data_IF_809286351450
#
_entry.id   IF_809286351450
#
_cell.length_a   1.000
_cell.length_b   1.000
_cell.length_c   1.000
_cell.angle_alpha   90.00
_cell.angle_beta   90.00
_cell.angle_gamma   90.00
#
_symmetry.space_group_name_H-M   'P 1'
#
loop_
_entity.id
_entity.type
_entity.pdbx_description
1 polymer ?
#
# COMPACT_ATOMS: atom_id res chain seq x y z
N UNK A 1 -4.61 -28.45 -12.26
CA UNK A 1 -3.92 -27.86 -13.16
C UNK A 1 -4.00 -26.44 -13.04
N UNK A 2 -4.72 -26.26 -12.61
CA UNK A 2 -4.81 -24.60 -12.51
C UNK A 2 -4.02 -24.54 -11.49
N UNK A 3 -3.84 -24.88 -10.12
CA UNK A 3 -2.53 -24.20 -8.97
C UNK A 3 -1.53 -24.41 -9.18
N UNK A 4 -0.95 -25.32 -10.63
CA UNK A 4 0.44 -25.23 -11.15
C UNK A 4 0.67 -23.96 -11.51
N UNK A 5 0.22 -24.26 -12.90
CA UNK A 5 -0.33 -22.36 -13.67
C UNK A 5 0.01 -21.18 -12.68
N UNK A 6 -1.19 -20.74 -11.71
CA UNK A 6 -1.07 -19.79 -10.60
C UNK A 6 0.31 -20.18 -10.67
N UNK A 7 0.75 -20.98 -9.63
CA UNK A 7 2.77 -21.20 -9.15
C UNK A 7 3.70 -20.57 -9.82
N UNK A 8 3.53 -21.23 -11.05
CA UNK A 8 4.16 -21.08 -12.04
C UNK A 8 4.18 -19.42 -12.49
N UNK A 9 2.59 -19.03 -12.63
CA UNK A 9 2.30 -17.63 -13.37
C UNK A 9 3.37 -16.57 -12.32
N UNK A 10 2.99 -17.18 -10.85
CA UNK A 10 3.55 -15.83 -9.33
C UNK A 10 4.95 -15.88 -9.62
N UNK A 11 5.71 -17.32 -9.63
CA UNK A 11 7.30 -17.62 -9.67
C UNK A 11 7.61 -16.30 -10.95
N UNK A 12 6.91 -16.32 -12.29
CA UNK A 12 7.58 -15.37 -13.12
C UNK A 12 7.11 -14.24 -12.73
N UNK A 13 6.61 -13.84 -12.23
CA UNK A 13 5.74 -12.62 -11.88
C UNK A 13 6.82 -11.83 -11.06
N UNK A 14 7.43 -12.65 -9.92
CA UNK A 14 8.21 -12.08 -9.08
C UNK A 14 9.70 -12.30 -9.60
N UNK A 15 9.98 -12.58 -10.44
CA UNK A 15 11.58 -12.67 -10.95
C UNK A 15 11.63 -11.28 -12.00
N UNK A 16 10.35 -11.18 -13.21
CA UNK A 16 10.16 -10.22 -13.65
C UNK A 16 10.07 -8.65 -12.80
N UNK A 17 9.40 -8.81 -12.00
CA UNK A 17 9.38 -7.59 -11.16
C UNK A 17 10.44 -7.36 -10.59
N UNK A 18 11.26 -8.34 -9.93
CA UNK A 18 12.79 -8.06 -9.37
C UNK A 18 14.10 -7.64 -10.15
N UNK A 19 13.45 -7.87 -11.14
CA UNK A 19 14.34 -7.21 -12.70
C UNK A 19 14.10 -6.18 -13.17
N UNK A 20 12.63 -5.35 -12.72
CA UNK A 20 11.93 -4.13 -13.01
C UNK A 20 12.58 -3.20 -11.85
N UNK A 21 12.60 -3.95 -10.51
CA UNK A 21 13.31 -2.91 -9.60
C UNK A 21 14.49 -2.88 -9.69
N UNK A 22 15.45 -3.69 -9.82
CA UNK A 22 17.03 -3.77 -10.27
C UNK A 22 17.31 -2.52 -11.06
N UNK A 23 16.10 -2.28 -12.70
CA UNK A 23 16.78 -1.31 -13.37
C UNK A 23 15.89 0.23 -13.06
N UNK A 24 15.15 0.08 -12.39
CA UNK A 24 14.93 1.25 -11.51
C UNK A 24 16.17 1.91 -10.52
N UNK A 25 16.63 0.67 -9.73
CA UNK A 25 17.79 1.13 -9.07
C UNK A 25 18.61 1.47 -9.96
N UNK A 26 19.39 0.60 -10.76
CA UNK A 26 20.50 1.35 -12.02
C UNK A 26 19.97 2.63 -12.54
N UNK A 27 18.57 2.86 -12.55
CA UNK A 27 18.50 4.63 -13.01
C UNK A 27 18.59 5.31 -11.79
N UNK A 28 18.61 4.87 -10.58
CA UNK A 28 18.84 5.43 -9.76
C UNK A 28 20.04 6.20 -9.47
N UNK A 29 20.88 5.32 -9.73
CA UNK A 29 22.45 5.54 -9.34
C UNK A 29 23.03 6.06 -10.36
N UNK A 30 22.73 5.35 -11.89
CA UNK A 30 23.61 5.88 -12.99
C UNK A 30 22.77 6.91 -13.73
N UNK A 31 21.50 7.13 -13.39
CA UNK A 31 20.62 8.22 -14.25
C UNK A 31 20.28 7.90 -15.44
N UNK A 32 20.46 6.83 -16.17
CA UNK A 32 20.08 6.15 -17.16
C UNK A 32 18.72 6.17 -17.59
N UNK A 33 18.66 7.24 -18.77
CA UNK A 33 16.66 7.33 -19.03
C UNK A 33 16.50 6.05 -19.90
N UNK A 34 17.73 5.32 -20.58
CA UNK A 34 17.39 4.49 -21.18
C UNK A 34 16.79 2.78 -19.96
N UNK A 35 17.10 2.66 -19.07
CA UNK A 35 17.16 1.74 -17.76
C UNK A 35 15.71 2.09 -17.40
N UNK A 36 15.54 3.50 -16.94
CA UNK A 36 14.15 4.12 -16.78
C UNK A 36 12.37 3.38 -17.59
N UNK A 37 12.90 3.75 -19.07
CA UNK A 37 12.22 3.16 -19.80
C UNK A 37 12.01 1.72 -20.11
N UNK A 38 12.66 0.88 -19.71
CA UNK A 38 12.88 -0.36 -20.14
C UNK A 38 11.94 -0.93 -18.74
N UNK A 39 12.61 -0.30 -17.48
CA UNK A 39 12.17 -0.27 -16.13
C UNK A 39 10.02 -0.34 -16.17
N UNK A 40 10.23 0.80 -16.44
CA UNK A 40 8.82 0.60 -16.80
C UNK A 40 7.87 0.08 -17.87
N UNK A 41 8.27 -0.36 -18.75
CA UNK A 41 7.35 -1.38 -19.29
C UNK A 41 7.45 -2.48 -19.13
N UNK A 42 8.27 -3.14 -18.16
CA UNK A 42 8.58 -4.24 -17.41
C UNK A 42 7.70 -4.36 -16.14
N UNK A 43 7.55 -2.73 -15.41
CA UNK A 43 6.95 -2.97 -14.89
C UNK A 43 5.22 -3.00 -15.01
N UNK A 44 4.91 -2.59 -16.24
CA UNK A 44 3.88 -2.57 -16.80
C UNK A 44 3.45 -4.01 -17.38
N UNK A 45 3.98 -4.90 -17.70
CA UNK A 45 3.76 -6.26 -18.03
C UNK A 45 3.58 -6.89 -16.57
N UNK A 46 4.56 -6.72 -15.61
CA UNK A 46 4.36 -7.23 -14.61
C UNK A 46 2.89 -7.02 -13.96
N UNK A 47 2.19 -5.73 -13.91
CA UNK A 47 1.36 -5.35 -13.73
C UNK A 47 0.01 -6.38 -14.23
N UNK A 48 0.07 -6.04 -15.99
CA UNK A 48 -0.75 -6.68 -17.02
C UNK A 48 -0.70 -8.38 -16.46
N UNK A 49 0.21 -8.86 -15.81
CA UNK A 49 0.11 -10.70 -15.71
C UNK A 49 -0.36 -10.43 -14.34
N UNK A 50 -0.05 -9.44 -12.89
CA UNK A 50 -1.06 -9.43 -11.90
C UNK A 50 -2.31 -9.71 -11.91
N UNK A 51 -3.07 -8.72 -12.91
CA UNK A 51 -3.99 -8.52 -13.32
C UNK A 51 -4.84 -9.67 -14.10
N UNK A 52 -3.61 -10.35 -14.88
CA UNK A 52 -4.52 -11.87 -15.33
C UNK A 52 -4.16 -13.16 -14.19
N UNK A 53 -3.64 -12.35 -13.10
CA UNK A 53 -3.34 -13.82 -11.96
C UNK A 53 -4.69 -13.61 -11.48
N UNK A 54 -5.17 -12.31 -11.14
CA UNK A 54 -6.08 -12.17 -10.25
C UNK A 54 -7.37 -12.69 -10.88
N UNK A 55 -7.97 -12.16 -12.56
CA UNK A 55 -8.65 -12.81 -13.32
C UNK A 55 -8.65 -14.10 -12.96
N UNK A 56 -7.62 -14.91 -13.03
CA UNK A 56 -7.60 -16.36 -13.25
C UNK A 56 -8.24 -17.26 -12.25
N UNK A 57 -7.65 -16.25 -10.43
CA UNK A 57 -7.83 -16.86 -9.00
C UNK A 57 -9.58 -16.64 -9.49
N UNK A 58 -10.06 -15.37 -9.30
CA UNK A 58 -11.09 -14.95 -9.08
C UNK A 58 -12.12 -16.18 -10.22
N UNK A 59 -11.96 -16.80 -11.71
CA UNK A 59 -12.30 -17.67 -12.53
C UNK A 59 -12.28 -18.94 -11.75
N UNK A 60 -11.17 -19.58 -10.96
CA UNK A 60 -10.45 -20.80 -10.64
C UNK A 60 -11.88 -21.09 -8.90
N UNK A 61 -11.10 -19.80 -8.67
CA UNK A 61 -11.95 -19.97 -6.71
C UNK A 61 -13.44 -19.58 -6.28
N UNK A 62 -13.91 -18.77 -7.97
CA UNK A 62 -15.39 -18.58 -7.82
C UNK A 62 -15.67 -17.17 -6.74
N UNK A 63 -14.55 -16.36 -5.97
CA UNK A 63 -14.80 -15.19 -5.72
C UNK A 63 -13.79 -14.49 -5.36
N UNK A 64 -13.60 -13.11 -4.83
CA UNK A 64 -12.90 -12.15 -5.18
C UNK A 64 -11.32 -12.36 -3.94
N UNK A 65 -10.43 -12.43 -5.02
CA UNK A 65 -8.77 -12.84 -4.07
C UNK A 65 -8.36 -11.47 -3.19
N UNK A 66 -9.03 -11.70 -1.56
CA UNK A 66 -8.78 -10.50 -0.64
C UNK A 66 -9.33 -10.91 0.93
N UNK A 67 -9.78 -12.32 0.73
CA UNK A 67 -10.37 -12.87 1.78
C UNK A 67 -9.27 -13.17 3.10
N UNK A 68 -7.83 -13.76 2.52
CA UNK A 68 -7.33 -13.84 2.86
C UNK A 68 -6.18 -12.92 3.51
N UNK A 69 -5.07 -12.99 4.24
CA UNK A 69 -3.81 -12.01 4.45
C UNK A 69 -3.19 -11.71 3.52
N UNK A 70 -2.91 -13.54 2.86
CA UNK A 70 -2.40 -13.13 1.90
C UNK A 70 -2.85 -13.05 0.12
N UNK A 71 -3.75 -13.26 0.47
CA UNK A 71 -4.84 -12.57 -1.41
C UNK A 71 -4.48 -10.91 -0.69
N UNK A 72 -4.89 -10.40 0.51
CA UNK A 72 -4.97 -8.88 0.33
C UNK A 72 -3.78 -8.31 0.22
N UNK A 73 -2.58 -8.96 0.84
CA UNK A 73 -1.09 -8.47 0.48
C UNK A 73 -0.81 -8.62 -1.15
N UNK A 74 -1.28 -9.60 -1.82
CA UNK A 74 -1.31 -9.33 -3.05
C UNK A 74 -2.05 -8.82 -3.82
N UNK A 75 -3.13 -8.11 -3.40
CA UNK A 75 -3.82 -7.09 -3.85
C UNK A 75 -3.17 -5.86 -3.58
N UNK A 76 -3.29 -5.51 -2.44
CA UNK A 76 -2.82 -4.37 -1.81
C UNK A 76 -1.12 -4.19 -3.18
N UNK A 77 -0.29 -5.08 -3.56
CA UNK A 77 0.88 -5.16 -4.21
C UNK A 77 0.21 -4.37 -5.63
N UNK A 78 -0.86 -5.02 -6.08
CA UNK A 78 -2.08 -4.84 -7.47
C UNK A 78 -1.71 -3.16 -7.45
N UNK A 79 -2.18 -3.18 -6.21
CA UNK A 79 -2.78 -1.25 -5.91
C UNK A 79 -1.86 -0.84 -6.17
N UNK A 80 -0.49 -0.49 -5.28
CA UNK A 80 0.37 0.20 -5.29
C UNK A 80 0.98 0.10 -6.55
N UNK A 81 0.99 -0.77 -7.33
CA UNK A 81 1.79 -0.84 -8.36
C UNK A 81 0.83 0.13 -9.81
N UNK A 82 -0.35 0.03 -9.98
CA UNK A 82 -1.84 0.76 -10.71
C UNK A 82 -1.27 1.90 -10.11
N UNK A 83 -1.20 2.65 -8.67
CA UNK A 83 -1.06 3.81 -8.31
C UNK A 83 0.36 4.43 -8.90
N UNK A 84 1.27 4.00 -8.40
CA UNK A 84 2.34 4.25 -9.50
C UNK A 84 2.61 4.32 -10.45
N UNK A 85 2.08 3.39 -11.46
CA UNK A 85 1.95 3.80 -12.76
C UNK A 85 1.00 4.99 -13.09
N UNK A 86 -0.02 5.24 -12.68
CA UNK A 86 -0.99 6.11 -12.64
C UNK A 86 -0.49 7.64 -12.31
N UNK A 87 0.10 7.43 -10.77
CA UNK A 87 1.03 8.82 -10.71
C UNK A 87 2.20 9.06 -11.53
N UNK A 88 3.01 8.39 -12.03
CA UNK A 88 4.31 8.56 -13.35
C UNK A 88 3.82 8.82 -13.91
N UNK A 89 2.05 8.75 -14.70
CA UNK A 89 1.80 9.08 -16.01
C UNK A 89 1.33 10.78 -15.57
N UNK A 90 0.97 11.02 -14.62
CA UNK A 90 0.55 12.67 -14.51
C UNK A 90 1.49 13.27 -13.85
N UNK A 91 2.32 13.19 -12.97
CA UNK A 91 3.03 13.73 -12.23
C UNK A 91 4.92 13.64 -12.88
N UNK A 92 5.09 12.49 -13.23
CA UNK A 92 6.25 12.07 -13.85
C UNK A 92 7.83 12.70 -12.73
N UNK A 93 7.34 11.40 -11.27
CA UNK A 93 8.12 11.87 -10.82
C UNK A 93 8.94 10.41 -10.07
N UNK A 94 9.69 10.28 -10.85
CA UNK A 94 11.13 9.41 -11.17
C UNK A 94 11.32 8.13 -9.86
N UNK A 95 11.95 9.18 -8.88
CA UNK A 95 11.90 8.75 -7.30
C UNK A 95 11.04 7.64 -6.98
N UNK A 96 9.56 8.60 -6.90
CA UNK A 96 8.56 8.27 -6.58
C UNK A 96 8.15 7.02 -7.06
N UNK A 97 8.19 6.43 -8.39
CA UNK A 97 8.42 5.23 -9.10
C UNK A 97 9.21 4.48 -8.18
N UNK A 98 10.39 4.35 -8.18
CA UNK A 98 11.51 3.53 -7.88
C UNK A 98 11.05 3.60 -5.99
N UNK A 99 10.70 4.12 -4.90
CA UNK A 99 10.49 4.09 -3.83
C UNK A 99 9.41 2.92 -3.59
N UNK A 100 8.04 3.57 -4.40
CA UNK A 100 7.19 2.71 -4.14
C UNK A 100 6.94 1.27 -4.73
N UNK A 101 7.51 1.10 -6.26
CA UNK A 101 8.24 -0.35 -6.69
C UNK A 101 8.51 -1.01 -5.55
N UNK A 102 9.73 -0.51 -4.91
CA UNK A 102 10.98 -0.74 -4.11
C UNK A 102 9.60 -1.71 -2.91
N UNK A 103 9.08 -0.76 -2.56
CA UNK A 103 8.16 -1.35 -1.21
C UNK A 103 7.00 -2.39 -1.64
N UNK A 104 6.47 -2.33 -2.50
CA UNK A 104 5.48 -2.58 -3.27
C UNK A 104 6.05 -4.51 -3.58
N UNK A 105 7.49 -4.56 -4.21
CA UNK A 105 7.97 -5.82 -4.45
C UNK A 105 8.73 -6.40 -2.85
N UNK A 106 8.97 -5.49 -1.54
CA UNK A 106 9.20 -5.99 -0.61
C UNK A 106 7.61 -7.25 -0.11
N UNK A 107 6.68 -6.22 -0.04
CA UNK A 107 5.11 -6.48 0.20
C UNK A 107 5.05 -8.12 -0.60
N UNK A 108 5.19 -8.02 -2.22
CA UNK A 108 5.28 -9.40 -2.92
C UNK A 108 6.36 -10.48 -2.04
N UNK A 109 7.32 -9.92 -1.61
CA UNK A 109 8.74 -11.25 -0.96
C UNK A 109 7.40 -11.51 0.31
N UNK A 110 7.34 -11.02 0.88
CA UNK A 110 6.72 -11.11 1.90
C UNK A 110 5.23 -12.19 1.69
N UNK A 111 4.64 -11.84 0.98
CA UNK A 111 3.75 -12.56 0.57
C UNK A 111 4.45 -13.94 -0.14
N UNK A 112 5.32 -13.95 -1.18
CA UNK A 112 5.82 -15.26 -1.58
C UNK A 112 6.24 -16.13 -0.64
N UNK A 113 7.39 -15.77 0.57
CA UNK A 113 7.59 -16.39 1.58
C UNK A 113 7.05 -17.07 3.12
N UNK A 114 5.28 -16.01 2.91
CA UNK A 114 4.55 -16.53 4.08
C UNK A 114 4.39 -17.75 4.06
N UNK A 115 4.56 -18.78 5.38
CA UNK A 115 4.47 -20.01 5.61
C UNK A 115 2.57 -20.54 5.11
N UNK A 116 1.75 -20.03 4.61
CA UNK A 116 0.07 -19.44 4.70
C UNK A 116 -0.68 -19.95 3.32
N UNK A 117 0.51 -20.72 2.60
CA UNK A 117 0.03 -20.09 0.99
C UNK A 117 -1.92 -20.91 0.66
N UNK A 118 -1.76 -21.94 1.75
CA UNK A 118 -2.73 -23.02 1.45
C UNK A 118 -4.10 -23.39 2.27
N UNK A 119 -4.45 -22.63 3.10
CA UNK A 119 -5.20 -22.52 4.19
C UNK A 119 -6.45 -22.03 3.82
N UNK A 120 -7.60 -22.44 3.04
CA UNK A 120 -8.73 -22.16 2.55
C UNK A 120 -9.57 -22.03 3.53
N UNK A 121 -9.57 -20.89 4.36
CA UNK A 121 -10.81 -20.96 5.66
C UNK A 121 -11.69 -21.20 5.20
N UNK A 122 -12.11 -22.18 5.49
CA UNK A 122 -13.87 -22.04 4.90
C UNK A 122 -14.91 -21.20 6.13
N UNK A 123 -14.32 -20.66 7.24
CA UNK A 123 -15.00 -19.26 8.03
C UNK A 123 -15.00 -18.26 6.78
N UNK A 124 -13.97 -17.73 6.73
CA UNK A 124 -14.36 -16.85 5.83
C UNK A 124 -14.29 -16.44 4.89
N UNK A 125 -14.94 -17.33 3.56
CA UNK A 125 -15.84 -18.02 2.36
C UNK A 125 -17.33 -17.51 3.30
N UNK A 126 -17.78 -18.32 4.39
CA UNK A 126 -18.80 -18.16 5.09
C UNK A 126 -19.13 -17.01 5.49
N UNK A 127 -18.42 -15.92 5.61
CA UNK A 127 -18.27 -14.64 6.65
C UNK A 127 -18.12 -13.57 5.27
N UNK A 128 -17.93 -14.19 4.07
CA UNK A 128 -17.92 -13.31 2.43
C UNK A 128 -19.09 -12.80 2.93
N UNK A 129 -19.33 -11.30 2.21
CA UNK A 129 -20.59 -10.73 1.60
C UNK A 129 -20.10 -9.39 0.97
N UNK A 130 -20.95 -9.05 -0.26
CA UNK A 130 -20.40 -7.66 -0.75
C UNK A 130 -20.05 -6.36 -0.14
N UNK A 131 -20.67 -6.78 1.05
CA UNK A 131 -20.37 -5.10 2.02
C UNK A 131 -18.47 -5.71 3.00
N UNK A 132 -18.51 -6.68 3.28
CA UNK A 132 -16.90 -7.27 3.66
C UNK A 132 -15.99 -6.96 2.31
N UNK A 133 -16.18 -7.09 1.29
CA UNK A 133 -16.04 -7.51 0.39
C UNK A 133 -15.36 -5.81 0.07
N UNK A 134 -16.34 -4.89 -0.19
CA UNK A 134 -16.48 -3.05 -0.41
C UNK A 134 -15.59 -2.72 1.03
N UNK A 135 -16.12 -3.09 2.47
CA UNK A 135 -14.94 -2.66 3.66
C UNK A 135 -13.18 -3.13 3.08
N UNK A 136 -12.77 -3.99 2.43
CA UNK A 136 -11.66 -4.28 2.21
C UNK A 136 -10.95 -3.64 1.41
N UNK A 137 -11.70 -3.64 0.22
CA UNK A 137 -10.88 -2.85 -0.56
C UNK A 137 -10.69 -1.05 -0.74
N UNK A 138 -11.58 -0.79 -0.10
CA UNK A 138 -12.11 0.53 0.23
C UNK A 138 -10.75 0.86 1.31
N UNK A 139 -10.62 0.16 2.45
CA UNK A 139 -9.26 -0.43 3.60
C UNK A 139 -8.17 -0.25 2.91
N UNK A 140 -8.15 -1.05 1.73
CA UNK A 140 -6.86 -0.69 1.70
C UNK A 140 -6.45 0.21 0.39
N UNK A 141 -7.22 0.64 -0.26
CA UNK A 141 -7.11 2.05 -1.20
C UNK A 141 -6.81 3.00 -0.15
N UNK A 142 -7.57 3.11 1.41
CA UNK A 142 -6.82 3.65 2.40
C UNK A 142 -5.38 3.93 2.67
N UNK A 143 -4.90 2.56 2.58
CA UNK A 143 -3.44 2.54 3.00
C UNK A 143 -2.70 2.44 1.86
N UNK A 144 -2.95 2.52 1.11
CA UNK A 144 -2.82 3.09 -0.31
C UNK A 144 -1.86 4.38 -0.70
N UNK A 145 -3.10 5.09 -0.54
CA UNK A 145 -3.03 6.55 -0.12
C UNK A 145 -1.96 6.85 0.85
N UNK A 146 -2.45 6.46 1.96
CA UNK A 146 -1.20 6.90 3.19
C UNK A 146 -0.01 6.43 2.77
N UNK A 147 0.45 4.87 1.92
CA UNK A 147 1.73 4.36 2.00
C UNK A 147 2.48 5.91 0.58
N UNK A 148 1.86 5.62 -0.07
CA UNK A 148 2.62 7.05 -0.87
C UNK A 148 2.79 8.18 -0.40
N UNK A 149 1.45 9.17 0.39
CA UNK A 149 1.72 9.87 1.27
C UNK A 149 3.69 9.48 2.04
N UNK A 150 3.49 8.43 2.59
CA UNK A 150 4.88 8.34 3.18
C UNK A 150 6.01 8.42 2.25
N UNK A 151 6.08 7.85 1.45
CA UNK A 151 6.91 7.93 0.36
C UNK A 151 7.40 9.46 -0.14
N UNK A 152 6.55 10.35 -0.20
CA UNK A 152 6.43 11.36 -0.51
C UNK A 152 6.77 12.34 0.55
N UNK A 153 6.52 11.91 1.95
CA UNK A 153 7.52 12.56 2.94
C UNK A 153 8.70 12.13 3.29
N UNK A 154 8.96 10.62 3.38
CA UNK A 154 10.52 10.14 2.88
C UNK A 154 11.46 11.14 1.70
N UNK A 155 10.89 11.04 0.46
CA UNK A 155 11.42 12.05 -0.52
C UNK A 155 11.74 13.61 -0.36
N UNK A 156 10.33 14.52 0.85
CA UNK A 156 10.66 15.49 1.04
C UNK A 156 12.09 15.33 2.28
N UNK A 157 11.93 14.45 2.81
CA UNK A 157 13.39 14.57 4.21
C UNK A 157 14.87 14.52 3.39
N UNK A 158 14.53 13.55 2.22
CA UNK A 158 15.46 13.57 1.63
C UNK A 158 16.40 14.91 0.65
N UNK A 159 15.01 15.48 0.13
CA UNK A 159 15.56 16.55 -0.78
C UNK A 159 15.49 17.36 0.45
N UNK A 160 15.17 17.83 1.81
CA UNK A 160 15.73 19.02 2.47
C UNK A 160 17.16 18.50 2.90
N UNK A 161 17.87 17.23 3.30
CA UNK A 161 18.74 16.81 3.45
C UNK A 161 20.00 17.49 2.50
N UNK A 162 19.60 16.87 1.79
CA UNK A 162 20.27 17.57 0.31
C UNK A 162 20.65 18.81 -0.04
N UNK A 163 19.11 19.78 -0.22
CA UNK A 163 19.39 20.90 -0.22
C UNK A 163 20.21 21.62 1.07
N UNK A 164 20.34 21.02 2.48
CA UNK A 164 21.18 21.69 3.15
C UNK A 164 22.81 20.89 3.36
N UNK A 165 22.96 20.31 2.94
CA UNK A 165 23.75 19.94 2.40
C UNK A 165 24.73 20.49 1.38
N UNK A 166 24.08 21.91 0.39
CA UNK A 166 24.77 22.25 -0.67
C UNK A 166 25.03 21.42 -1.47
N UNK A 167 24.24 20.18 -1.64
CA UNK A 167 24.27 19.13 -2.65
C UNK A 167 23.48 19.38 -4.26
N UNK A 168 24.42 19.90 -4.63
CA UNK A 168 23.43 20.75 -6.19
C UNK A 168 23.79 19.75 -7.13
N UNK A 169 23.32 18.32 -6.89
CA UNK A 169 23.62 17.33 -8.09
C UNK A 169 22.47 17.18 -8.77
N UNK A 170 22.56 16.61 -9.22
CA UNK A 170 21.25 15.98 -10.56
C UNK A 170 19.99 15.59 -10.21
N UNK A 171 20.51 14.66 -8.51
CA UNK A 171 19.63 14.16 -7.90
C UNK A 171 18.56 15.01 -7.31
N UNK A 172 18.84 16.11 -6.90
CA UNK A 172 18.12 17.38 -6.21
C UNK A 172 16.93 17.68 -7.27
N UNK A 173 17.23 17.95 -8.53
CA UNK A 173 16.48 18.28 -9.50
C UNK A 173 14.99 17.34 -9.81
N UNK A 174 15.30 15.81 -9.84
CA UNK A 174 14.55 15.10 -10.14
C UNK A 174 13.69 14.49 -9.11
N UNK A 175 14.25 14.60 -8.02
CA UNK A 175 13.45 14.32 -6.78
C UNK A 175 11.96 15.78 -6.63
N UNK A 176 12.26 16.90 -7.13
CA UNK A 176 11.51 17.96 -7.17
C UNK A 176 11.65 18.84 -6.00
N UNK A 177 10.44 19.70 -6.21
CA UNK A 177 10.35 20.79 -5.11
C UNK A 177 9.92 21.16 -3.77
N UNK A 178 10.49 20.93 -2.75
CA UNK A 178 9.77 20.57 -1.26
C UNK A 178 8.55 20.72 -1.04
N UNK A 179 7.99 21.91 -1.66
CA UNK A 179 6.35 22.54 -1.73
C UNK A 179 5.46 21.34 -2.30
N UNK A 180 6.17 20.65 -3.57
CA UNK A 180 5.62 19.81 -4.05
C UNK A 180 5.31 18.44 -3.28
N UNK A 181 6.44 18.12 -2.75
CA UNK A 181 6.04 16.96 -1.96
C UNK A 181 5.27 16.82 -1.20
N UNK A 182 5.36 17.79 -0.45
CA UNK A 182 4.66 18.09 1.12
C UNK A 182 3.12 17.87 0.74
N UNK A 183 3.15 19.15 -0.77
CA UNK A 183 1.12 18.84 -1.31
C UNK A 183 0.93 17.70 -1.44
N UNK A 184 1.70 16.96 -1.94
CA UNK A 184 1.18 15.28 -2.98
C UNK A 184 0.75 14.55 -1.64
N UNK A 185 1.68 14.85 -0.38
CA UNK A 185 1.81 13.69 1.05
C UNK A 185 0.39 14.31 1.59
N UNK A 186 -0.13 16.14 1.60
CA UNK A 186 -1.43 16.23 2.01
C UNK A 186 -2.19 15.76 1.22
N UNK A 187 -2.42 15.99 -0.09
CA UNK A 187 -3.10 15.59 -0.88
C UNK A 187 -3.90 14.05 -0.90
N UNK A 188 -2.57 13.11 -0.40
CA UNK A 188 -2.92 12.16 -0.01
C UNK A 188 -3.39 11.60 1.37
N UNK A 189 -3.34 12.34 2.19
CA UNK A 189 -3.53 12.17 3.05
C UNK A 189 -5.30 12.21 3.46
N UNK A 190 -5.13 13.63 2.56
CA UNK A 190 -6.89 14.58 2.45
C UNK A 190 -7.58 13.00 1.97
N UNK A 191 -7.28 12.33 0.80
CA UNK A 191 -7.86 11.16 0.12
C UNK A 191 -8.14 9.98 1.06
N UNK A 192 -6.69 9.46 1.72
CA UNK A 192 -6.62 8.40 2.64
C UNK A 192 -8.00 8.58 3.68
N UNK A 193 -7.89 9.49 4.22
CA UNK A 193 -8.49 9.66 5.44
C UNK A 193 -9.93 9.34 5.38
N UNK A 194 -11.12 10.06 4.49
CA UNK A 194 -12.30 10.02 3.89
C UNK A 194 -12.60 8.23 4.21
N UNK A 195 -11.53 7.84 2.66
CA UNK A 195 -11.27 6.30 3.16
C UNK A 195 -11.17 5.20 4.03
N UNK A 196 -10.31 5.47 4.56
CA UNK A 196 -10.23 5.00 6.09
C UNK A 196 -11.64 5.01 6.93
N UNK A 197 -12.19 6.30 7.06
CA UNK A 197 -13.26 6.00 7.65
C UNK A 197 -14.45 5.38 7.33
N UNK A 198 -14.91 5.61 5.66
CA UNK A 198 -15.69 4.54 5.14
C UNK A 198 -15.57 3.31 5.35
N UNK A 199 -14.10 3.20 5.60
CA UNK A 199 -13.77 1.70 5.36
C UNK A 199 -14.51 0.92 7.31
N UNK A 200 -13.58 2.04 8.09
CA UNK A 200 -13.87 1.82 9.32
C UNK A 200 -15.51 1.38 9.58
N UNK A 201 -16.56 2.69 9.06
CA UNK A 201 -17.90 2.27 9.25
C UNK A 201 -18.68 1.12 8.51
N UNK A 202 -17.99 0.91 7.35
CA UNK A 202 -18.06 -0.49 7.24
C UNK A 202 -17.92 -1.44 7.31
N UNK A 203 -16.91 -2.03 7.89
CA UNK A 203 -16.16 -2.72 9.05
C UNK A 203 -17.29 -2.93 9.90
N UNK A 204 -17.50 -1.97 10.26
CA UNK A 204 -18.41 -1.80 12.08
C UNK A 204 -20.16 -2.16 11.75
N UNK A 205 -20.40 -1.79 10.15
CA UNK A 205 -22.13 -2.44 10.39
C UNK A 205 -21.97 -3.61 10.11
N UNK A 206 -20.87 -4.66 9.24
CA UNK A 206 -20.75 -5.52 8.71
C UNK A 206 -20.13 -6.73 10.04
N UNK A 207 -19.73 -6.03 10.91
CA UNK A 207 -19.53 -6.80 12.18
C UNK A 207 -21.14 -7.10 13.49
N UNK A 208 -21.57 -5.75 13.08
CA UNK A 208 -22.96 -5.89 13.82
C UNK A 208 -23.98 -6.81 12.91
N UNK A 209 -24.06 -7.10 11.77
CA UNK A 209 -24.94 -7.89 11.04
C UNK A 209 -24.25 -9.25 11.13
N UNK A 210 -22.80 -9.87 10.97
CA UNK A 210 -22.49 -11.03 11.21
C UNK A 210 -21.89 -11.89 12.28
N UNK A 211 -22.42 -11.13 13.59
CA UNK A 211 -21.40 -11.73 14.53
C UNK A 211 -22.26 -11.66 16.17
N UNK A 212 -22.50 -12.38 16.18
CA UNK A 212 -23.73 -12.22 17.52
C UNK A 212 -22.26 -11.85 18.68
N UNK A 213 -23.27 -10.92 19.72
CA UNK A 213 -22.58 -10.68 20.57
C UNK A 213 -21.29 -9.61 20.35
N UNK A 214 -21.28 -8.89 19.27
CA UNK A 214 -20.32 -7.81 18.94
C UNK A 214 -19.40 -7.41 20.13
N UNK A 215 -18.44 -7.69 20.40
CA UNK A 215 -17.35 -6.84 21.66
C UNK A 215 -16.70 -5.92 20.97
N UNK A 216 -17.54 -4.40 21.11
CA UNK A 216 -16.86 -3.33 20.65
C UNK A 216 -15.22 -2.79 21.35
N UNK A 217 -14.58 -4.01 21.69
CA UNK A 217 -13.26 -3.62 22.26
C UNK A 217 -12.30 -4.43 21.37
N UNK A 218 -12.68 -4.65 19.88
CA UNK A 218 -11.39 -5.47 19.17
C UNK A 218 -10.37 -4.78 18.84
N UNK A 219 -8.90 -5.23 19.06
CA UNK A 219 -7.64 -4.50 19.09
C UNK A 219 -8.04 -3.75 17.41
N UNK A 220 -8.42 -4.80 16.52
CA UNK A 220 -8.26 -3.82 15.27
C UNK A 220 -9.09 -2.80 15.03
N UNK A 221 -10.24 -2.57 15.66
CA UNK A 221 -11.36 -1.69 15.46
C UNK A 221 -10.62 -0.35 16.40
N UNK A 222 -10.47 -0.60 17.48
CA UNK A 222 -9.91 0.39 18.56
C UNK A 222 -8.16 1.21 17.37
N UNK A 223 -6.98 0.34 17.03
CA UNK A 223 -6.15 0.40 16.08
C UNK A 223 -6.81 1.45 14.98
N UNK A 224 -7.97 0.59 14.28
CA UNK A 224 -8.29 1.32 13.16
C UNK A 224 -8.43 3.01 13.19
N UNK A 225 -9.67 3.09 14.79
CA UNK A 225 -9.91 4.47 15.42
C UNK A 225 -8.79 5.42 15.59
N UNK A 226 -7.55 4.66 16.31
CA UNK A 226 -6.38 5.58 16.65
C UNK A 226 -6.30 5.92 15.32
N UNK A 227 -5.44 5.26 14.30
CA UNK A 227 -5.12 5.71 12.80
C UNK A 227 -5.58 6.76 12.83
N UNK A 228 -6.67 6.81 12.80
CA UNK A 228 -8.31 7.88 12.08
C UNK A 228 -7.47 9.33 12.87
N UNK A 229 -7.89 9.05 14.17
CA UNK A 229 -7.63 10.22 14.76
C UNK A 229 -5.79 10.79 14.91
N UNK A 230 -5.03 9.74 14.97
CA UNK A 230 -3.74 10.46 14.68
C UNK A 230 -3.68 11.37 13.11
N UNK A 231 -4.17 10.26 12.05
CA UNK A 231 -4.19 11.57 10.59
C UNK A 231 -5.28 12.98 10.43
N UNK A 232 -6.26 12.86 11.49
CA UNK A 232 -6.95 13.83 12.23
C UNK A 232 -6.22 14.63 12.25
N UNK A 233 -5.12 14.52 13.42
CA UNK A 233 -4.23 15.44 14.26
C UNK A 233 -3.09 16.42 12.72
N UNK A 234 -2.73 15.35 12.20
CA UNK A 234 -2.16 15.63 10.65
C UNK A 234 -2.59 16.27 9.94
N UNK A 235 -3.59 16.29 9.51
CA UNK A 235 -4.23 17.56 8.41
C UNK A 235 -4.56 18.50 9.36
N UNK A 236 -4.68 18.79 10.60
CA UNK A 236 -5.35 19.59 11.72
C UNK A 236 -3.85 20.51 11.92
N UNK A 237 -3.01 19.77 12.12
CA UNK A 237 -1.82 20.20 12.63
C UNK A 237 -1.24 21.43 11.01
N UNK A 238 -1.54 20.51 9.57
CA UNK A 238 -1.32 21.19 8.42
C UNK A 238 -1.94 22.24 8.12
N UNK A 239 -3.16 22.38 8.61
CA UNK A 239 -4.43 23.37 7.85
C UNK A 239 -4.03 24.66 8.78
N UNK A 240 -4.14 24.44 10.18
CA UNK A 240 -3.34 25.50 11.17
C UNK A 240 -1.97 25.98 11.17
N UNK A 241 -1.34 25.39 9.97
CA UNK A 241 0.12 25.81 9.48
C UNK A 241 0.92 25.90 10.90
N UNK A 242 0.64 25.50 12.00
CA UNK A 242 1.61 25.13 13.38
C UNK A 242 2.45 23.97 13.59
N UNK A 243 2.83 23.22 12.13
CA UNK A 243 3.61 22.56 11.54
C UNK A 243 3.89 22.64 10.37
N UNK A 244 5.07 22.79 9.56
CA UNK A 244 5.27 23.04 8.64
C UNK A 244 6.72 21.89 7.79
N UNK A 245 6.87 21.78 6.79
CA UNK A 245 7.89 20.66 6.31
C UNK A 245 8.29 20.01 6.77
N UNK A 246 9.61 19.99 7.42
CA UNK A 246 10.68 18.64 8.31
C UNK A 246 9.36 17.94 9.49
N UNK A 247 8.91 18.83 10.32
CA UNK A 247 8.36 18.56 11.29
C UNK A 247 6.95 17.53 10.90
N UNK A 248 6.07 18.38 9.85
CA UNK A 248 5.12 17.28 9.22
C UNK A 248 5.70 16.20 8.38
N UNK A 249 6.48 16.03 7.90
CA UNK A 249 7.39 14.90 7.05
C UNK A 249 7.19 14.13 7.66
N UNK A 250 8.41 14.04 9.50
CA UNK A 250 8.56 13.05 10.57
C UNK A 250 7.01 12.62 11.12
N UNK A 251 6.10 13.32 11.25
CA UNK A 251 4.68 12.99 11.78
C UNK A 251 3.69 12.11 10.83
N UNK A 252 3.72 12.46 9.28
CA UNK A 252 3.52 11.29 8.57
C UNK A 252 3.79 10.55 8.37
N UNK A 253 5.18 10.03 8.82
CA UNK A 253 6.06 8.98 8.86
C UNK A 253 6.20 7.86 9.89
N UNK A 254 5.54 8.76 11.16
CA UNK A 254 5.10 7.70 12.11
C UNK A 254 3.38 7.48 12.50
N UNK A 255 2.71 8.36 11.88
CA UNK A 255 1.22 8.23 11.71
C UNK A 255 1.46 7.04 10.44
N UNK A 256 2.10 7.10 9.39
CA UNK A 256 2.30 5.69 8.80
C UNK A 256 2.82 4.09 9.18
N UNK A 257 4.02 4.28 10.34
CA UNK A 257 4.40 3.28 11.39
C UNK A 257 3.04 2.57 11.83
N UNK A 258 2.33 3.58 12.31
CA UNK A 258 1.35 3.20 13.11
C UNK A 258 -0.22 2.34 12.21
N UNK A 259 -0.03 2.89 10.89
CA UNK A 259 -0.82 1.97 10.00
C UNK A 259 -0.27 0.38 9.62
N UNK A 260 1.33 0.62 9.65
CA UNK A 260 1.54 -0.79 9.40
C UNK A 260 1.76 -1.77 10.84
N UNK A 261 1.62 -0.69 12.25
CA UNK A 261 1.28 -1.66 13.01
C UNK A 261 -0.12 -2.25 13.23
N UNK A 262 -0.99 -1.33 12.80
CA UNK A 262 -2.37 -1.90 12.75
C UNK A 262 -2.12 -2.84 11.71
N UNK A 263 -2.15 -2.76 10.71
CA UNK A 263 -2.59 -3.88 9.41
C UNK A 263 -1.76 -5.27 10.18
N UNK A 264 -0.36 -5.14 10.25
CA UNK A 264 0.32 -6.65 10.45
C UNK A 264 -0.22 -6.94 12.06
N UNK A 265 0.17 -6.22 12.98
CA UNK A 265 -0.10 -6.77 14.51
C UNK A 265 -1.51 -6.75 14.68
N UNK A 266 -2.53 -5.70 14.72
CA UNK A 266 -3.35 -5.35 15.59
C UNK A 266 -4.72 -6.19 14.43
N UNK A 267 -4.14 -6.83 13.05
CA UNK A 267 -4.90 -7.57 11.68
C UNK A 267 -4.79 -9.07 12.78
N UNK A 268 -3.42 -9.69 13.08
CA UNK A 268 -3.28 -10.98 14.05
C UNK A 268 -3.95 -10.90 15.46
N UNK A 269 -4.39 -9.88 16.05
CA UNK A 269 -4.77 -9.82 17.73
C UNK A 269 -6.47 -9.72 17.76
N UNK A 270 -6.84 -9.94 16.36
CA UNK A 270 -8.55 -9.47 16.17
C UNK A 270 -9.34 -10.68 16.61
N UNK A 271 -9.83 -10.57 16.79
CA UNK A 271 -11.05 -12.05 17.29
C UNK A 271 -11.99 -12.02 15.81
N UNK A 272 -11.85 -11.05 15.17
CA UNK A 272 -12.51 -11.39 13.64
C UNK A 272 -11.60 -12.05 12.71
N UNK A 273 -10.24 -12.11 12.99
CA UNK A 273 -9.68 -12.97 11.94
C UNK A 273 -8.63 -14.16 13.23
N UNK A 274 -9.43 -14.67 13.80
CA UNK A 274 -9.13 -16.08 14.38
C UNK A 274 -9.03 -16.83 12.65
N UNK A 275 -7.93 -16.52 12.50
CA UNK A 275 -6.96 -17.61 11.61
C UNK A 275 -5.47 -18.24 12.46
N UNK A 276 -5.85 -18.92 13.53
CA UNK A 276 -4.84 -19.42 13.86
C UNK A 276 -5.37 -20.57 14.83
N UNK A 277 -6.76 -20.78 14.65
CA UNK A 277 -6.99 -21.89 15.32
C UNK A 277 -7.86 -22.70 13.89
#
# INVERSE_FOLDING_TARGET
>A
MGEQILAKMHEGIVLLYAFSVLLYFVDFLHHNRKANRIAFWLLSIVWLLQTFFLLFYMYDKGRFPILTLSEGLYFYVWVLITLSLAINRFLRVDFFVFFTNVLAFLLLVIYTFAPFHWQSNVLAEKLASELLIIHIIISLLAYGAFTLSFIFSLLYLIQYDLLKQKKWGKRLIRIGNLAKLEQLAYILNVIGVPLLLSGVILGLQWAYIKIPDLVFYDWKIIGSCFVLIVYGIYLYMKIRKEMMGRNLAFLNIAAFLIVLINFFLLGKLSLFHIWYY
#
